data_IF_815458701618
#
_entry.id   IF_815458701618
#
_cell.length_a   1.000
_cell.length_b   1.000
_cell.length_c   1.000
_cell.angle_alpha   90.00
_cell.angle_beta   90.00
_cell.angle_gamma   90.00
#
_symmetry.space_group_name_H-M   'P 1'
#
loop_
_entity.id
_entity.type
_entity.pdbx_description
1 polymer ?
#
# COMPACT_ATOMS: atom_id res chain seq x y z
N UNK A 1 -5.83 -14.12 -1.77
CA UNK A 1 -5.19 -13.02 -2.51
C UNK A 1 -4.38 -12.04 -1.70
N UNK A 2 -3.13 -12.32 -1.69
CA UNK A 2 -2.39 -11.38 -1.12
C UNK A 2 -1.40 -9.92 -1.53
N UNK A 3 -1.75 -8.96 -0.80
CA UNK A 3 -1.54 -7.81 -1.55
C UNK A 3 -0.55 -7.14 -0.60
N UNK A 4 0.07 -5.89 -1.35
CA UNK A 4 1.11 -5.69 -1.25
C UNK A 4 0.75 -4.18 -1.42
N UNK A 5 1.04 -3.16 -0.27
CA UNK A 5 0.22 -1.53 -0.25
C UNK A 5 1.81 -0.78 -0.45
N UNK A 6 1.71 0.13 -1.07
CA UNK A 6 2.88 1.37 -1.47
C UNK A 6 2.58 2.24 0.20
N UNK A 7 3.22 2.05 1.13
CA UNK A 7 2.81 2.98 2.27
C UNK A 7 4.07 4.12 2.62
N UNK A 8 3.61 5.33 3.06
CA UNK A 8 4.50 5.98 3.48
C UNK A 8 3.75 7.04 4.64
N UNK A 9 4.69 7.37 5.81
CA UNK A 9 4.05 7.52 6.80
C UNK A 9 2.52 6.91 7.69
N UNK A 10 2.07 6.29 7.40
CA UNK A 10 0.99 5.65 7.50
C UNK A 10 0.09 6.05 6.86
N UNK A 11 0.01 6.55 5.43
CA UNK A 11 -0.44 6.31 4.14
C UNK A 11 -0.13 5.84 3.23
N UNK A 12 -1.53 5.85 1.79
CA UNK A 12 -1.04 5.67 0.84
C UNK A 12 0.34 6.20 -0.02
N UNK A 13 0.92 5.60 -0.79
CA UNK A 13 2.51 6.74 -1.43
C UNK A 13 2.56 5.69 -2.92
N UNK A 14 3.69 6.76 -3.12
CA UNK A 14 3.74 6.63 -4.82
C UNK A 14 5.03 5.87 -4.58
N UNK A 15 5.18 5.12 -5.81
CA UNK A 15 6.99 4.84 -5.80
C UNK A 15 7.88 5.22 -6.04
N UNK A 16 9.19 5.46 -5.57
CA UNK A 16 9.42 4.54 -4.19
C UNK A 16 9.28 4.79 -2.71
N UNK A 17 8.08 3.72 -2.35
CA UNK A 17 7.74 3.79 -0.46
C UNK A 17 8.09 2.59 -0.10
N UNK A 18 7.60 2.78 1.14
CA UNK A 18 8.04 1.45 2.04
C UNK A 18 6.53 0.86 1.72
N UNK A 19 6.60 -0.66 2.16
CA UNK A 19 5.62 -1.62 1.81
C UNK A 19 4.98 -2.27 2.89
N UNK A 20 3.69 -2.14 2.60
CA UNK A 20 3.03 -3.14 3.44
C UNK A 20 2.61 -4.55 3.15
N UNK A 21 2.55 -5.31 3.70
CA UNK A 21 2.20 -6.67 3.45
C UNK A 21 2.08 -7.55 4.86
N UNK A 22 0.84 -8.31 4.70
CA UNK A 22 0.60 -8.99 6.33
C UNK A 22 0.73 -8.63 7.56
N UNK A 23 0.45 -6.90 7.49
CA UNK A 23 0.41 -6.26 8.66
C UNK A 23 2.20 -5.77 8.72
N UNK A 24 2.77 -6.15 8.32
CA UNK A 24 4.53 -5.65 8.64
C UNK A 24 4.31 -4.19 7.71
N UNK A 25 5.29 -3.39 7.92
CA UNK A 25 5.79 -2.14 7.39
C UNK A 25 7.15 -2.67 7.28
N UNK A 26 7.64 -2.90 5.66
CA UNK A 26 8.95 -3.20 5.65
C UNK A 26 9.54 -2.19 4.41
N UNK A 27 10.63 -1.49 5.09
CA UNK A 27 11.81 -0.44 4.05
C UNK A 27 12.05 -1.07 2.34
N UNK A 28 11.56 -0.80 1.49
CA UNK A 28 11.34 -1.09 0.22
C UNK A 28 12.60 -1.13 -0.08
N UNK A 29 13.12 -2.15 -0.22
CA UNK A 29 14.53 -2.35 -1.22
C UNK A 29 14.24 -3.16 -2.17
N UNK A 30 13.26 -3.70 -2.86
CA UNK A 30 13.20 -4.29 -3.82
C UNK A 30 11.59 -4.93 -4.44
N UNK A 31 11.12 -4.13 -4.69
CA UNK A 31 9.40 -4.40 -4.81
C UNK A 31 9.43 -5.71 -5.19
N UNK A 32 9.54 -6.26 -6.72
CA UNK A 32 9.91 -7.87 -7.64
C UNK A 32 10.16 -8.19 -6.58
N UNK A 33 11.16 -8.56 -5.88
CA UNK A 33 11.52 -9.84 -5.20
C UNK A 33 10.34 -9.71 -3.85
N UNK A 34 9.82 -8.21 -2.99
CA UNK A 34 9.15 -8.97 -2.05
C UNK A 34 7.88 -9.56 -2.60
N UNK A 35 6.99 -9.40 -3.62
CA UNK A 35 5.65 -9.90 -4.44
C UNK A 35 6.18 -11.46 -4.65
N UNK A 36 7.40 -11.40 -5.26
CA UNK A 36 7.51 -13.29 -5.03
C UNK A 36 7.87 -13.79 -3.69
N UNK A 37 8.41 -12.86 -3.29
CA UNK A 37 8.48 -13.89 -1.64
C UNK A 37 7.28 -14.38 -0.98
N UNK A 38 6.63 -12.70 -0.87
CA UNK A 38 5.60 -12.92 -0.41
C UNK A 38 4.36 -13.89 -0.77
N UNK A 39 4.67 -13.68 -2.67
CA UNK A 39 3.68 -14.75 -3.20
C UNK A 39 2.02 -13.69 -3.61
N UNK A 40 2.69 -12.08 -3.31
CA UNK A 40 1.57 -11.16 -3.79
C UNK A 40 1.06 -11.26 -4.97
N UNK A 41 -0.47 -11.08 -5.34
CA UNK A 41 -1.04 -11.27 -6.57
C UNK A 41 -1.09 -9.78 -6.82
N UNK A 42 -0.82 -8.61 -5.98
CA UNK A 42 -1.62 -7.59 -6.62
C UNK A 42 -0.81 -6.74 -5.68
N UNK A 43 -0.52 -5.33 -6.26
CA UNK A 43 0.30 -4.54 -5.48
C UNK A 43 -0.53 -3.31 -5.42
N UNK A 44 -0.64 -2.27 -4.35
CA UNK A 44 -1.61 -1.53 -4.70
C UNK A 44 -0.70 -0.03 -3.95
N UNK A 45 -0.88 1.29 -4.93
CA UNK A 45 -0.48 2.40 -4.42
C UNK A 45 -0.87 3.54 -5.09
N UNK A 46 -0.69 4.74 -4.97
CA UNK A 46 -0.85 6.04 -5.39
C UNK A 46 -0.64 6.48 -6.97
N UNK A 47 0.79 6.19 -7.11
CA UNK A 47 1.79 5.78 -8.71
C UNK A 47 2.74 5.07 -8.80
N UNK A 48 3.10 4.96 -10.12
CA UNK A 48 4.15 3.71 -10.23
C UNK A 48 4.48 4.08 -11.24
N UNK A 49 6.00 4.04 -11.88
CA UNK A 49 7.03 3.85 -13.21
C UNK A 49 6.55 2.84 -13.86
N UNK A 50 5.64 3.59 -15.40
CA UNK A 50 5.06 2.29 -16.38
C UNK A 50 6.23 1.24 -16.41
N UNK A 51 7.45 0.82 -16.33
CA UNK A 51 7.98 0.38 -16.69
C UNK A 51 8.17 -0.75 -15.41
N UNK A 52 7.78 -0.52 -13.82
CA UNK A 52 7.70 -1.11 -13.21
C UNK A 52 6.05 -1.86 -13.34
N UNK A 53 5.44 -1.11 -13.74
CA UNK A 53 3.72 -1.42 -13.96
C UNK A 53 4.00 -2.88 -14.70
N UNK A 54 4.45 -3.03 -15.65
CA UNK A 54 4.85 -3.73 -17.07
C UNK A 54 5.34 -4.55 -16.65
N UNK A 55 6.71 -4.63 -15.55
CA UNK A 55 7.29 -6.22 -15.36
C UNK A 55 6.82 -6.45 -13.97
N UNK A 56 5.74 -5.94 -13.03
CA UNK A 56 4.89 -6.81 -12.24
C UNK A 56 3.42 -7.62 -13.24
N UNK A 57 3.12 -7.02 -14.69
CA UNK A 57 1.95 -7.45 -14.98
C UNK A 57 2.94 -8.62 -15.67
N UNK A 58 4.25 -8.84 -16.74
CA UNK A 58 4.73 -9.95 -16.92
C UNK A 58 5.44 -10.88 -15.88
N UNK A 59 4.80 -10.38 -14.71
CA UNK A 59 4.82 -11.15 -13.37
C UNK A 59 3.85 -12.09 -12.51
N UNK A 60 2.61 -11.57 -13.57
CA UNK A 60 1.04 -11.65 -13.08
C UNK A 60 0.92 -11.30 -11.96
N UNK A 61 1.59 -9.95 -11.65
CA UNK A 61 0.93 -9.53 -10.21
C UNK A 61 0.35 -7.79 -10.82
N UNK A 62 -0.95 -7.78 -10.31
CA UNK A 62 -1.67 -6.76 -10.62
C UNK A 62 -1.57 -5.47 -9.76
N UNK A 63 -1.08 -4.40 -10.92
CA UNK A 63 -1.11 -2.72 -10.15
C UNK A 63 -2.04 -2.30 -10.07
N UNK A 64 -2.75 -1.77 -9.00
CA UNK A 64 -3.82 -0.83 -8.69
C UNK A 64 -3.54 0.13 -7.97
N UNK A 65 -4.09 1.68 -8.86
CA UNK A 65 -3.98 2.36 -8.28
C UNK A 65 -5.30 3.48 -7.68
N UNK A 66 -4.66 3.43 -6.18
CA UNK A 66 -5.56 4.54 -5.02
C UNK A 66 -5.08 5.63 -5.03
N UNK A 67 -5.71 6.14 -4.03
CA UNK A 67 -5.56 7.61 -3.79
C UNK A 67 -5.52 7.97 -2.35
N UNK A 68 -6.25 7.03 -1.61
CA UNK A 68 -6.11 7.11 -0.28
C UNK A 68 -6.34 5.75 0.56
N UNK A 69 -5.82 5.18 1.34
CA UNK A 69 -6.13 3.66 2.21
C UNK A 69 -7.80 3.08 2.58
N UNK A 70 -8.45 4.58 2.99
CA UNK A 70 -9.87 4.41 2.58
C UNK A 70 -10.92 4.27 1.56
N UNK A 71 -10.61 3.76 0.27
CA UNK A 71 -10.11 2.89 -0.85
C UNK A 71 -10.36 1.75 -1.12
N UNK A 72 -9.40 0.94 -0.14
CA UNK A 72 -9.22 -0.32 0.15
C UNK A 72 -10.65 -1.12 1.03
N UNK A 73 -11.18 -0.57 1.61
CA UNK A 73 -12.79 -0.90 2.69
C UNK A 73 -13.72 -0.98 1.56
N UNK A 74 -13.58 -0.37 0.23
CA UNK A 74 -14.42 -0.82 -0.43
C UNK A 74 -14.57 -2.16 -1.69
N UNK A 75 -13.39 -2.46 -1.60
CA UNK A 75 -12.41 -3.22 -2.68
C UNK A 75 -12.20 -4.82 -2.00
N UNK A 76 -12.81 -5.09 -0.69
CA UNK A 76 -13.00 -6.36 -0.02
C UNK A 76 -11.42 -6.75 -0.50
N UNK A 77 -10.24 -5.81 -0.50
CA UNK A 77 -9.13 -6.38 -0.17
C UNK A 77 -8.72 -7.01 1.26
N UNK A 78 -8.78 -8.12 1.64
CA UNK A 78 -8.22 -8.26 2.90
C UNK A 78 -6.13 -7.78 3.05
N UNK A 79 -5.98 -6.99 4.01
CA UNK A 79 -5.11 -6.66 4.19
C UNK A 79 -4.92 -5.81 5.50
N UNK A 80 -4.06 -6.74 6.45
CA UNK A 80 -3.95 -6.19 7.67
C UNK A 80 -2.91 -5.27 7.60
N UNK A 81 -3.69 -4.19 8.36
CA UNK A 81 -3.43 -2.65 8.56
C UNK A 81 -2.64 -2.74 9.88
N UNK A 82 -1.48 -2.12 10.07
CA UNK A 82 -1.40 -2.16 11.64
C UNK A 82 -1.72 -1.13 12.32
N UNK A 83 -2.09 -1.45 13.73
CA UNK A 83 -2.84 -0.02 14.53
C UNK A 83 -2.33 1.48 13.96
N UNK A 84 -0.69 0.94 14.30
CA UNK A 84 -0.47 2.42 14.08
C UNK A 84 -1.07 3.51 12.46
N UNK A 85 -1.46 2.44 11.64
CA UNK A 85 -2.47 3.27 10.74
C UNK A 85 -3.57 3.75 11.19
N UNK A 86 -4.50 2.65 12.25
CA UNK A 86 -5.56 3.25 12.44
C UNK A 86 -5.69 4.75 13.86
N UNK A 87 -4.33 4.96 14.59
CA UNK A 87 -3.91 5.54 15.41
C UNK A 87 -4.13 6.76 15.43
N UNK A 88 -4.28 7.35 13.72
CA UNK A 88 -3.90 9.09 13.63
C UNK A 88 -5.20 9.43 13.82
N UNK A 89 -5.51 9.74 14.99
CA UNK A 89 -6.73 10.17 15.87
C UNK A 89 -6.82 11.87 15.88
N UNK A 90 -6.54 12.15 14.41
CA UNK A 90 -6.66 13.62 14.02
C UNK A 90 -7.68 14.10 13.07
N UNK A 91 -7.97 12.82 12.31
CA UNK A 91 -8.65 12.64 11.72
C UNK A 91 -10.48 13.43 11.69
N UNK A 92 -10.76 13.71 13.09
CA UNK A 92 -12.08 14.11 13.14
C UNK A 92 -11.59 15.39 13.98
N UNK A 93 -11.96 16.96 13.44
CA UNK A 93 -11.94 18.10 14.23
C UNK A 93 -10.77 18.36 15.40
N UNK A 94 -9.76 19.11 14.76
CA UNK A 94 -8.63 20.09 15.06
C UNK A 94 -10.49 21.21 15.57
N UNK A 95 -10.95 21.93 16.42
CA UNK A 95 -11.83 22.60 16.95
C UNK A 95 -11.07 23.62 16.16
N UNK A 96 -11.29 24.90 15.61
CA UNK A 96 -10.93 26.54 15.73
C UNK A 96 -10.91 26.26 17.43
N UNK A 97 -10.31 26.95 18.25
CA UNK A 97 -10.56 27.60 19.57
C UNK A 97 -9.20 27.70 19.99
N UNK A 98 -8.56 28.72 20.62
CA UNK A 98 -9.07 30.08 20.60
C UNK A 98 -8.17 30.92 20.43
#
# INVERSE_FOLDING_TARGET
MKTILLVKDGELADYPADILVDGEVRKSYNLEFECEKTGAEMVVGRSMPSMMIKKLRDNGIIFVKLNSIDELEGLEIDVNLPDEFRNKRGWKCGKKGF
#
